data_IF_283892473471
#
_entry.id   IF_283892473471
#
_cell.length_a   1.000
_cell.length_b   1.000
_cell.length_c   1.000
_cell.angle_alpha   90.00
_cell.angle_beta   90.00
_cell.angle_gamma   90.00
#
_symmetry.space_group_name_H-M   'P 1'
#
loop_
_entity.id
_entity.type
_entity.pdbx_description
1 polymer ?
#
# COMPACT_ATOMS: atom_id res chain seq x y z
N UNK A 1 -41.03 -6.94 -27.52
CA UNK A 1 -41.65 -6.47 -26.33
C UNK A 1 -41.06 -7.56 -25.00
N UNK A 2 -40.07 -6.58 -24.81
CA UNK A 2 -39.85 -5.79 -23.54
C UNK A 2 -39.50 -6.34 -22.19
N UNK A 3 -38.86 -6.58 -21.41
CA UNK A 3 -37.69 -5.60 -20.93
C UNK A 3 -36.21 -5.69 -20.66
N UNK A 4 -34.92 -5.46 -20.93
CA UNK A 4 -33.89 -5.06 -20.18
C UNK A 4 -33.38 -5.33 -18.89
N UNK A 5 -32.77 -5.99 -18.79
CA UNK A 5 -32.21 -6.08 -17.19
C UNK A 5 -30.17 -5.97 -17.13
N UNK A 6 -30.12 -4.69 -17.85
CA UNK A 6 -28.88 -4.15 -17.30
C UNK A 6 -28.32 -4.44 -15.98
N UNK A 7 -27.40 -5.63 -15.84
CA UNK A 7 -26.73 -5.57 -14.68
C UNK A 7 -25.44 -4.54 -15.05
N UNK A 8 -25.88 -3.30 -14.23
CA UNK A 8 -25.41 -2.64 -13.48
C UNK A 8 -23.82 -2.07 -13.50
N UNK A 9 -23.38 -1.57 -14.75
CA UNK A 9 -21.89 -0.61 -14.60
C UNK A 9 -22.52 0.43 -13.68
N UNK A 10 -20.91 0.52 -12.48
CA UNK A 10 -20.61 1.65 -11.33
C UNK A 10 -21.44 1.57 -10.25
N UNK A 11 -20.47 1.04 -9.49
CA UNK A 11 -20.11 1.11 -8.15
C UNK A 11 -19.16 0.66 -7.66
N UNK A 12 -17.72 0.86 -7.90
CA UNK A 12 -15.99 0.28 -7.17
C UNK A 12 -15.45 1.32 -7.29
N UNK A 13 -15.96 2.78 -6.73
CA UNK A 13 -14.82 3.76 -6.39
C UNK A 13 -15.29 4.90 -5.26
N UNK A 14 -16.44 3.88 -4.47
CA UNK A 14 -16.10 4.94 -3.09
C UNK A 14 -15.63 3.72 -1.64
N UNK A 15 -15.49 2.68 -1.99
CA UNK A 15 -15.02 2.02 -1.15
C UNK A 15 -13.43 1.63 -0.44
N UNK A 16 -13.47 1.72 1.21
CA UNK A 16 -11.84 1.88 1.44
C UNK A 16 -10.80 0.46 0.87
N UNK A 17 -9.94 1.28 0.53
CA UNK A 17 -8.74 0.34 0.17
C UNK A 17 -8.11 -0.18 1.38
N UNK A 18 -8.35 -1.84 1.18
CA UNK A 18 -7.69 -2.83 2.29
C UNK A 18 -6.19 -3.55 1.57
N UNK A 19 -5.36 -3.10 1.81
CA UNK A 19 -4.01 -3.62 1.32
C UNK A 19 -2.83 -4.54 2.52
N UNK A 20 -2.35 -5.52 1.62
CA UNK A 20 -0.59 -6.11 2.27
C UNK A 20 0.01 -5.64 1.54
N UNK A 21 1.43 -5.08 1.87
CA UNK A 21 2.56 -5.08 0.82
C UNK A 21 3.55 -5.89 1.43
N UNK A 22 4.07 -6.50 0.64
CA UNK A 22 5.65 -7.10 0.79
C UNK A 22 6.88 -6.62 0.62
N UNK A 23 7.29 -6.29 0.73
CA UNK A 23 9.15 -5.70 0.31
C UNK A 23 9.66 -6.40 0.48
N UNK A 24 10.34 -7.28 -0.22
CA UNK A 24 11.87 -8.14 -0.23
C UNK A 24 13.16 -7.17 -0.69
N UNK A 25 13.68 -6.56 0.60
CA UNK A 25 14.83 -5.81 0.36
C UNK A 25 15.89 -6.72 0.05
N UNK A 26 17.11 -6.30 -0.96
CA UNK A 26 18.29 -7.22 -0.95
C UNK A 26 19.00 -7.07 0.58
N UNK A 27 19.64 -8.29 0.68
CA UNK A 27 20.51 -8.07 2.09
C UNK A 27 21.24 -6.79 2.73
N UNK A 28 21.93 -6.45 1.69
CA UNK A 28 22.95 -4.99 2.16
C UNK A 28 22.25 -3.92 2.36
N UNK A 29 20.86 -4.03 1.77
CA UNK A 29 19.89 -2.43 1.51
C UNK A 29 18.89 -2.79 2.67
N UNK A 30 18.75 -3.88 3.58
CA UNK A 30 17.33 -4.08 3.91
C UNK A 30 17.41 -3.06 5.11
N UNK A 31 18.18 -2.47 5.71
CA UNK A 31 18.18 -1.32 6.57
C UNK A 31 18.28 -0.05 5.69
N UNK A 32 18.35 0.12 5.06
CA UNK A 32 18.27 1.30 4.06
C UNK A 32 16.35 1.45 3.66
N UNK A 33 16.22 0.09 3.11
CA UNK A 33 14.99 0.08 3.05
C UNK A 33 13.86 0.59 4.22
N UNK A 34 14.20 -0.15 5.11
CA UNK A 34 13.60 -0.37 6.44
C UNK A 34 13.57 1.10 7.10
N UNK A 35 15.05 2.11 6.99
CA UNK A 35 14.82 3.82 7.27
C UNK A 35 14.04 4.31 6.53
N UNK A 36 13.81 4.08 5.35
CA UNK A 36 13.14 4.86 3.76
C UNK A 36 11.64 4.67 4.36
N UNK A 37 11.11 3.41 4.82
CA UNK A 37 9.74 3.13 4.93
C UNK A 37 9.20 4.08 6.09
N UNK A 38 10.55 3.86 7.50
CA UNK A 38 10.09 4.60 8.39
C UNK A 38 9.98 6.23 8.50
N UNK A 39 10.67 6.91 7.55
CA UNK A 39 10.56 7.95 7.43
C UNK A 39 9.48 8.25 6.33
N UNK A 40 8.17 7.58 6.35
CA UNK A 40 7.25 8.14 5.43
C UNK A 40 6.41 7.48 6.43
N UNK A 41 6.41 6.85 7.63
CA UNK A 41 5.24 6.35 8.55
C UNK A 41 4.36 7.49 8.87
N UNK A 42 5.07 8.93 9.55
CA UNK A 42 4.39 9.90 10.24
C UNK A 42 3.53 10.76 9.51
N UNK A 43 4.06 11.30 8.19
CA UNK A 43 3.75 12.26 7.19
C UNK A 43 2.31 11.20 6.79
N UNK A 44 2.75 9.99 6.05
CA UNK A 44 1.54 9.03 5.79
C UNK A 44 0.14 8.77 6.64
N UNK A 45 0.48 9.02 7.66
CA UNK A 45 -0.34 8.75 9.08
C UNK A 45 -1.60 9.84 8.83
N UNK A 46 -0.78 11.40 8.71
CA UNK A 46 -1.15 12.86 8.59
C UNK A 46 -2.25 12.91 7.34
N UNK A 47 -1.95 11.72 6.18
CA UNK A 47 -2.73 12.03 5.08
C UNK A 47 -4.32 12.16 5.49
N UNK A 48 -5.59 12.89 5.23
CA UNK A 48 -6.59 12.87 5.59
C UNK A 48 -7.30 11.60 5.27
N UNK A 49 -6.92 10.67 3.99
CA UNK A 49 -7.29 9.72 4.03
C UNK A 49 -6.49 8.03 4.25
N UNK A 50 -5.45 8.82 4.94
CA UNK A 50 -5.18 7.30 5.45
C UNK A 50 -5.38 6.68 6.87
N UNK A 51 -6.21 5.93 6.88
CA UNK A 51 -6.76 4.93 8.35
C UNK A 51 -5.71 4.25 8.95
N UNK A 52 -4.90 3.58 8.32
CA UNK A 52 -4.01 2.24 8.81
C UNK A 52 -2.87 2.79 8.25
N UNK A 53 -1.37 2.38 8.75
CA UNK A 53 -0.20 2.70 7.43
C UNK A 53 0.82 2.24 8.90
N UNK A 54 0.99 0.87 8.92
CA UNK A 54 1.58 -0.37 9.81
C UNK A 54 2.74 -0.85 9.11
N UNK A 55 4.11 -1.09 9.63
CA UNK A 55 5.11 -1.66 9.49
C UNK A 55 5.40 -2.28 10.20
N UNK A 56 5.30 -3.60 9.63
CA UNK A 56 6.11 -4.83 10.75
C UNK A 56 7.84 -5.41 9.53
N UNK A 57 8.52 -6.28 10.38
CA UNK A 57 9.45 -7.35 9.81
C UNK A 57 8.70 -9.01 10.24
N UNK A 58 9.09 -9.07 9.59
CA UNK A 58 9.17 -11.23 9.51
C UNK A 58 10.02 -11.52 10.87
N UNK A 59 10.27 -12.48 11.55
CA UNK A 59 11.18 -12.82 12.39
C UNK A 59 12.80 -13.29 11.83
N UNK A 60 12.59 -13.05 10.66
CA UNK A 60 14.18 -13.54 10.27
C UNK A 60 14.90 -12.19 9.46
N UNK A 61 14.06 -10.97 9.66
CA UNK A 61 15.01 -9.40 9.01
C UNK A 61 14.66 -9.37 7.92
N UNK A 62 14.32 -10.23 6.85
CA UNK A 62 14.99 -10.42 5.70
C UNK A 62 13.44 -9.80 4.38
N UNK A 63 12.12 -9.36 5.30
CA UNK A 63 11.09 -8.88 4.59
C UNK A 63 10.62 -7.63 5.49
N UNK A 64 10.02 -6.48 5.02
CA UNK A 64 9.16 -5.82 5.68
C UNK A 64 7.80 -5.94 4.93
N UNK A 65 6.97 -5.76 5.93
CA UNK A 65 5.34 -5.82 5.73
C UNK A 65 4.66 -4.59 6.19
N UNK A 66 4.05 -3.87 4.88
CA UNK A 66 3.53 -2.72 5.25
C UNK A 66 1.84 -3.42 5.24
N UNK A 67 0.72 -2.83 6.27
CA UNK A 67 -0.39 -3.65 6.59
C UNK A 67 -0.95 -2.09 6.10
N UNK A 68 -1.98 -1.68 5.23
CA UNK A 68 -2.27 -0.37 4.89
C UNK A 68 -3.81 0.22 4.80
N UNK A 69 -4.80 1.07 5.22
CA UNK A 69 -5.95 1.21 5.24
C UNK A 69 -5.96 2.68 4.27
N UNK A 70 -6.55 3.11 3.27
CA UNK A 70 -7.22 3.96 3.27
C UNK A 70 -8.53 4.51 2.77
N UNK A 71 -9.16 5.52 3.16
CA UNK A 71 -10.72 5.54 2.55
C UNK A 71 -11.15 5.28 1.90
N UNK A 72 -10.48 5.42 0.65
CA UNK A 72 -11.04 4.81 -1.41
C UNK A 72 -9.33 5.53 -2.15
N UNK A 73 -10.52 4.88 -2.89
CA UNK A 73 -9.01 5.11 -4.26
C UNK A 73 -8.31 6.06 -4.79
N UNK A 74 -9.09 7.53 -4.50
CA UNK A 74 -8.53 8.96 -4.33
C UNK A 74 -7.57 8.95 -3.59
N UNK A 75 -7.78 8.24 -2.03
CA UNK A 75 -6.35 8.61 -0.94
C UNK A 75 -5.27 7.65 -1.49
N UNK A 76 -5.33 6.64 -1.73
CA UNK A 76 -4.79 5.54 -2.26
C UNK A 76 -3.50 6.11 -3.24
N UNK A 77 -4.14 6.48 -4.30
CA UNK A 77 -3.03 7.06 -5.56
C UNK A 77 -2.54 8.86 -4.75
N UNK A 78 -3.20 9.51 -4.06
CA UNK A 78 -3.06 10.50 -3.71
C UNK A 78 -1.48 10.32 -2.34
N UNK A 79 -1.16 9.18 -1.41
CA UNK A 79 -0.62 8.61 -1.09
C UNK A 79 0.86 8.17 -1.98
N UNK A 80 0.55 7.58 -3.15
CA UNK A 80 1.53 6.78 -3.88
C UNK A 80 1.80 8.13 -5.04
N UNK A 81 1.34 9.26 -5.36
CA UNK A 81 2.01 10.55 -5.58
C UNK A 81 2.62 11.05 -4.73
N UNK A 82 2.67 10.82 -3.42
CA UNK A 82 3.37 11.68 -2.75
C UNK A 82 5.08 11.68 -2.67
N UNK A 83 5.51 13.11 -2.82
CA UNK A 83 6.95 13.32 -3.03
C UNK A 83 8.45 12.28 -2.06
N UNK A 84 7.66 12.08 -0.47
CA UNK A 84 8.57 11.15 0.15
C UNK A 84 7.87 9.66 -0.47
N UNK A 85 6.88 9.56 -0.79
CA UNK A 85 6.54 7.96 -1.42
C UNK A 85 7.25 7.46 -2.29
N UNK A 86 7.26 8.58 -3.35
CA UNK A 86 8.07 8.83 -4.56
C UNK A 86 9.50 7.88 -4.47
N UNK A 87 10.47 8.53 -3.42
CA UNK A 87 11.74 8.17 -2.89
C UNK A 87 11.57 7.11 -2.84
N UNK A 88 11.00 6.49 -2.06
CA UNK A 88 10.93 5.56 -1.54
C UNK A 88 10.74 4.28 -2.60
N UNK A 89 10.20 4.51 -3.76
CA UNK A 89 9.91 3.45 -5.00
C UNK A 89 11.30 3.97 -5.74
N UNK A 90 11.74 5.02 -5.72
CA UNK A 90 13.41 5.24 -6.32
C UNK A 90 14.57 3.95 -5.51
N UNK A 91 14.18 4.19 -4.37
CA UNK A 91 15.15 3.58 -3.88
C UNK A 91 14.86 1.66 -3.96
N UNK A 92 13.45 1.57 -4.32
CA UNK A 92 13.20 0.02 -4.45
C UNK A 92 13.52 -0.64 -5.76
N UNK A 93 13.86 0.26 -6.61
CA UNK A 93 14.41 -0.17 -8.38
C UNK A 93 15.74 -0.52 -7.99
N UNK A 94 16.50 -0.42 -7.22
CA UNK A 94 18.14 -0.78 -7.31
C UNK A 94 17.95 -2.45 -5.81
N UNK A 95 17.15 -1.64 -4.93
CA UNK A 95 17.61 -2.36 -3.27
C UNK A 95 16.75 -3.74 -2.97
N UNK A 96 15.62 -3.98 -4.13
CA UNK A 96 14.28 -5.06 -4.30
C UNK A 96 15.33 -6.21 -4.95
N UNK A 97 14.98 -7.59 -4.12
CA UNK A 97 15.57 -8.84 -4.37
C UNK A 97 14.34 -9.37 -5.79
N UNK A 98 12.85 -8.94 -5.49
CA UNK A 98 11.44 -8.78 -6.24
C UNK A 98 11.02 -7.53 -5.96
N UNK A 99 10.24 -7.37 -7.34
CA UNK A 99 9.19 -6.27 -6.89
C UNK A 99 8.52 -6.18 -5.95
N UNK A 100 8.24 -5.18 -5.35
CA UNK A 100 6.96 -5.29 -4.12
C UNK A 100 5.85 -6.12 -5.01
N UNK A 101 5.15 -6.55 -3.54
CA UNK A 101 3.64 -7.43 -4.14
C UNK A 101 2.92 -6.38 -3.44
N UNK A 102 1.56 -5.74 -3.94
CA UNK A 102 0.51 -5.63 -3.54
C UNK A 102 -0.18 -6.55 -3.37
N UNK A 103 -0.86 -6.69 -2.37
CA UNK A 103 -2.15 -7.56 -2.13
C UNK A 103 -3.32 -7.07 -1.39
N UNK A 104 -4.43 -6.78 -2.60
CA UNK A 104 -5.77 -5.55 -2.07
C UNK A 104 -6.39 -6.91 -1.65
N UNK A 105 -7.37 -6.51 -0.57
CA UNK A 105 -8.35 -7.25 0.88
C UNK A 105 -9.71 -6.28 0.60
N UNK A 106 -10.39 -7.65 0.89
CA UNK A 106 -12.15 -7.41 0.78
C UNK A 106 -12.11 -8.10 2.24
N UNK A 107 -12.48 -6.51 3.30
CA UNK A 107 -12.96 -6.62 4.45
C UNK A 107 -14.78 -7.64 4.37
N UNK A 108 -13.98 -8.58 5.30
CA UNK A 108 -15.86 -9.14 5.83
C UNK A 108 -16.27 -8.62 6.67
N UNK A 109 -17.07 -8.47 6.73
CA UNK A 109 -18.59 -8.14 7.83
C UNK A 109 -18.80 -9.35 8.40
N UNK A 110 -18.65 -9.05 10.08
CA UNK A 110 -18.34 -10.46 11.17
C UNK A 110 -19.94 -10.52 11.47
#
# INVERSE_FOLDING_TARGET
MTKDNAHNNQSQHDDAINLVAYINPKSDYYQDCKAAIEAIIEPTRCEPGCQRFELYENKDKSQLTLIERFSRRHDFDFHHAQPYTQKVYQLYEQALATPAELHFMTQLDA
#
